data_IF_088802321990
#
_entry.id   IF_088802321990
#
_cell.length_a   1.000
_cell.length_b   1.000
_cell.length_c   1.000
_cell.angle_alpha   90.00
_cell.angle_beta   90.00
_cell.angle_gamma   90.00
#
_symmetry.space_group_name_H-M   'P 1'
#
loop_
_entity.id
_entity.type
_entity.pdbx_description
1 polymer ?
#
# COMPACT_ATOMS: atom_id res chain seq x y z
N UNK A 1 62.75 -18.75 -43.14
CA UNK A 1 62.19 -20.33 -42.54
C UNK A 1 62.19 -19.95 -40.83
N UNK A 2 60.46 -19.83 -40.67
CA UNK A 2 60.32 -20.10 -38.82
C UNK A 2 60.29 -18.86 -38.07
N UNK A 3 58.21 -18.84 -38.02
CA UNK A 3 57.57 -18.05 -36.70
C UNK A 3 57.83 -17.53 -35.59
N UNK A 4 57.38 -16.70 -34.94
CA UNK A 4 56.86 -16.51 -33.76
C UNK A 4 55.83 -15.09 -33.42
N UNK A 5 54.41 -15.70 -32.84
CA UNK A 5 53.50 -15.22 -33.19
C UNK A 5 53.20 -13.77 -32.37
N UNK A 6 52.32 -12.86 -32.51
CA UNK A 6 51.98 -11.81 -31.65
C UNK A 6 50.71 -11.58 -31.92
N UNK A 7 49.46 -12.21 -31.54
CA UNK A 7 47.90 -11.83 -31.45
C UNK A 7 47.98 -10.13 -30.93
N UNK A 8 47.25 -9.02 -31.64
CA UNK A 8 47.02 -8.14 -30.36
C UNK A 8 45.49 -7.63 -31.00
N UNK A 9 44.55 -7.84 -30.30
CA UNK A 9 42.95 -7.81 -30.63
C UNK A 9 42.85 -6.30 -31.19
N UNK A 10 41.86 -6.08 -32.02
CA UNK A 10 41.10 -4.66 -32.00
C UNK A 10 40.45 -4.93 -30.74
N UNK A 11 40.43 -4.16 -29.49
CA UNK A 11 39.56 -3.41 -28.64
C UNK A 11 38.53 -2.30 -29.00
N UNK A 12 37.47 -3.12 -30.02
CA UNK A 12 36.79 -1.87 -29.63
C UNK A 12 36.17 -1.02 -28.59
N UNK A 13 36.44 0.16 -28.53
CA UNK A 13 35.48 0.40 -27.44
C UNK A 13 34.01 0.50 -27.18
N UNK A 14 33.36 -0.37 -26.78
CA UNK A 14 32.22 -0.32 -25.95
C UNK A 14 31.45 0.90 -25.66
N UNK A 15 30.32 1.62 -25.69
CA UNK A 15 30.00 2.65 -25.82
C UNK A 15 29.51 2.80 -23.90
N UNK A 16 29.98 3.66 -23.41
CA UNK A 16 29.60 3.72 -21.64
C UNK A 16 27.95 3.13 -21.75
N UNK A 17 27.76 2.15 -20.74
CA UNK A 17 26.65 1.78 -20.32
C UNK A 17 25.46 3.04 -19.56
N UNK A 18 24.74 3.14 -19.70
CA UNK A 18 23.47 4.35 -19.29
C UNK A 18 23.99 4.83 -17.73
N UNK A 19 23.46 5.72 -17.32
CA UNK A 19 24.42 6.16 -16.18
C UNK A 19 23.41 6.15 -15.12
N UNK A 20 22.03 5.51 -15.41
CA UNK A 20 21.27 4.69 -14.03
C UNK A 20 21.42 3.71 -13.47
N UNK A 21 22.62 2.89 -13.91
CA UNK A 21 23.07 1.81 -13.41
C UNK A 21 23.76 2.69 -11.86
N UNK A 22 24.85 3.27 -11.88
CA UNK A 22 25.85 3.84 -11.67
C UNK A 22 25.40 4.71 -10.20
N UNK A 23 23.70 5.40 -10.23
CA UNK A 23 23.10 5.53 -9.28
C UNK A 23 22.31 4.79 -7.99
N UNK A 24 21.50 3.95 -9.13
CA UNK A 24 21.24 2.22 -7.94
C UNK A 24 22.33 1.54 -7.47
N UNK A 25 23.80 1.83 -8.46
CA UNK A 25 24.83 0.85 -7.26
C UNK A 25 25.46 1.78 -6.54
N UNK A 26 25.41 2.83 -6.46
CA UNK A 26 25.91 4.24 -5.05
C UNK A 26 24.70 4.07 -3.63
N UNK A 27 23.61 4.16 -4.36
CA UNK A 27 22.52 3.45 -3.41
C UNK A 27 22.80 2.56 -2.39
N UNK A 28 22.85 1.34 -3.23
CA UNK A 28 22.87 -0.18 -2.23
C UNK A 28 24.30 -0.26 -1.68
N UNK A 29 25.53 0.74 -1.98
CA UNK A 29 26.95 0.65 -2.04
C UNK A 29 26.66 1.46 -0.58
N UNK A 30 26.16 2.80 -0.66
CA UNK A 30 25.58 3.35 0.93
C UNK A 30 25.14 2.73 1.47
N UNK A 31 24.17 2.35 1.14
CA UNK A 31 23.33 1.06 2.41
C UNK A 31 24.24 0.06 2.63
N UNK A 32 25.14 -0.32 2.38
CA UNK A 32 26.34 -1.42 2.97
C UNK A 32 27.15 -1.08 3.59
N UNK A 33 27.45 0.47 3.24
CA UNK A 33 28.92 0.69 4.31
C UNK A 33 28.64 1.76 5.51
N UNK A 34 27.81 2.19 5.26
CA UNK A 34 26.68 3.16 6.20
C UNK A 34 27.00 2.14 7.83
N UNK A 35 27.59 1.74 8.71
CA UNK A 35 27.82 1.19 10.10
C UNK A 35 28.30 2.39 11.02
N UNK A 36 27.38 3.38 10.70
CA UNK A 36 27.06 4.67 12.16
C UNK A 36 25.98 4.72 12.63
N UNK A 37 25.93 4.44 14.10
CA UNK A 37 24.75 5.20 15.04
C UNK A 37 24.31 6.36 13.88
N UNK A 38 22.72 5.94 13.72
CA UNK A 38 22.11 7.10 13.25
C UNK A 38 21.92 7.28 11.85
N UNK A 39 22.72 6.37 10.82
CA UNK A 39 22.78 6.23 9.74
C UNK A 39 21.54 5.99 8.76
N UNK A 40 20.87 5.87 9.35
CA UNK A 40 19.54 5.34 8.70
C UNK A 40 18.15 5.97 8.63
N UNK A 41 18.32 7.09 9.82
CA UNK A 41 17.37 8.20 10.27
C UNK A 41 18.44 9.61 9.38
N UNK A 42 19.42 9.21 9.07
CA UNK A 42 19.48 10.61 8.24
C UNK A 42 19.66 10.19 7.01
N UNK A 43 19.79 8.99 6.45
CA UNK A 43 19.11 8.69 5.38
C UNK A 43 18.14 8.51 4.72
N UNK A 44 16.93 9.15 5.32
CA UNK A 44 15.58 9.40 5.31
C UNK A 44 15.55 11.14 4.75
N UNK A 45 15.22 10.85 3.28
CA UNK A 45 14.78 12.37 2.93
C UNK A 45 13.24 12.79 3.15
N UNK A 46 13.25 14.11 3.36
CA UNK A 46 11.92 14.75 3.64
C UNK A 46 10.76 13.99 2.87
N UNK A 47 11.03 13.62 1.93
CA UNK A 47 9.83 12.58 0.99
C UNK A 47 9.11 11.24 2.01
N UNK A 48 10.57 10.62 2.80
CA UNK A 48 10.39 9.26 3.27
C UNK A 48 9.97 9.89 4.76
N UNK A 49 10.27 10.83 5.52
CA UNK A 49 9.29 11.65 6.57
C UNK A 49 7.88 11.67 6.39
N UNK A 50 7.55 12.10 5.13
CA UNK A 50 6.06 12.10 4.81
C UNK A 50 5.06 10.81 4.61
N UNK A 51 6.19 9.97 3.84
CA UNK A 51 5.66 8.53 4.16
C UNK A 51 5.61 8.06 5.72
N UNK A 52 6.33 8.15 6.56
CA UNK A 52 5.85 7.74 7.58
C UNK A 52 5.00 8.44 8.26
N UNK A 53 4.49 9.63 8.30
CA UNK A 53 3.86 10.17 8.41
C UNK A 53 2.09 9.58 7.98
N UNK A 54 2.15 9.01 6.93
CA UNK A 54 0.88 8.63 6.37
C UNK A 54 0.92 6.61 7.17
N UNK A 55 1.94 6.04 7.48
CA UNK A 55 2.28 5.19 8.07
C UNK A 55 1.37 5.40 9.55
N UNK A 56 2.18 6.42 9.88
CA UNK A 56 1.49 6.72 11.75
C UNK A 56 0.18 7.11 11.75
N UNK A 57 -0.39 7.61 10.33
CA UNK A 57 -1.95 7.46 10.46
C UNK A 57 -2.72 6.53 10.44
N UNK A 58 -2.29 5.31 9.94
CA UNK A 58 -2.70 3.84 9.32
C UNK A 58 -2.69 3.33 10.79
N UNK A 59 -1.32 3.20 11.67
CA UNK A 59 -1.11 3.02 13.16
C UNK A 59 -2.16 3.82 13.89
N UNK A 60 -2.50 4.84 13.96
CA UNK A 60 -2.82 5.90 14.57
C UNK A 60 -4.90 5.24 14.39
N UNK A 61 -5.07 4.83 13.31
CA UNK A 61 -6.38 4.40 12.81
C UNK A 61 -6.59 2.81 13.27
N UNK A 62 -5.86 2.12 13.40
CA UNK A 62 -5.48 1.10 14.53
C UNK A 62 -5.48 0.98 15.84
N UNK A 63 -4.90 2.06 16.33
CA UNK A 63 -4.99 2.08 17.81
C UNK A 63 -6.59 2.64 17.90
N UNK A 64 -7.18 3.35 17.12
CA UNK A 64 -8.18 4.07 17.57
C UNK A 64 -9.86 2.92 17.20
N UNK A 65 -9.81 2.19 16.66
CA UNK A 65 -10.12 0.97 16.35
C UNK A 65 -10.53 -0.02 17.33
N UNK A 66 -8.80 0.15 17.96
CA UNK A 66 -8.85 -1.09 19.23
C UNK A 66 -9.39 -0.27 20.40
N UNK A 67 -9.22 0.80 20.23
CA UNK A 67 -9.48 1.57 21.54
C UNK A 67 -11.38 1.78 21.54
N UNK A 68 -12.01 1.53 20.14
CA UNK A 68 -13.59 1.12 20.33
C UNK A 68 -14.05 -0.07 20.51
N UNK A 69 -12.98 -1.46 20.61
CA UNK A 69 -13.00 -2.35 20.74
C UNK A 69 -13.12 -2.60 22.88
N UNK A 70 -12.20 -1.96 23.01
CA UNK A 70 -12.02 -2.36 24.24
C UNK A 70 -13.41 -0.79 25.46
N UNK A 71 -13.54 0.07 24.63
CA UNK A 71 -14.49 0.79 25.02
C UNK A 71 -16.04 0.71 25.41
N UNK A 72 -16.65 1.62 25.56
CA UNK A 72 -18.49 1.32 25.78
C UNK A 72 -18.54 1.63 24.22
N UNK A 73 -19.33 0.58 23.96
CA UNK A 73 -19.70 0.07 22.28
C UNK A 73 -20.45 1.83 22.03
N UNK A 74 -21.19 2.41 22.77
CA UNK A 74 -21.94 3.72 22.27
C UNK A 74 -21.23 4.45 22.42
N UNK A 75 -20.01 4.61 22.45
CA UNK A 75 -18.80 6.26 22.39
C UNK A 75 -18.44 5.53 20.80
N UNK A 76 -18.94 5.91 20.28
CA UNK A 76 -18.79 6.17 18.56
C UNK A 76 -17.19 7.08 18.30
N UNK A 77 -16.83 7.94 19.11
CA UNK A 77 -15.71 9.01 19.16
C UNK A 77 -14.45 7.86 18.17
N UNK A 78 -14.08 7.30 19.17
CA UNK A 78 -13.13 6.46 18.38
C UNK A 78 -13.04 5.99 17.18
N UNK A 79 -14.41 5.22 16.97
CA UNK A 79 -14.51 4.85 15.64
C UNK A 79 -14.75 6.02 14.62
N UNK A 80 -15.13 6.91 14.73
CA UNK A 80 -14.96 7.92 14.03
C UNK A 80 -13.65 8.47 13.98
N UNK A 81 -12.95 8.65 14.68
CA UNK A 81 -11.28 9.14 15.09
C UNK A 81 -10.87 7.96 14.09
N UNK A 82 -10.85 6.49 14.12
CA UNK A 82 -10.36 5.69 13.42
C UNK A 82 -10.80 5.52 11.55
N UNK A 83 -11.60 6.36 11.09
CA UNK A 83 -12.38 6.36 10.07
C UNK A 83 -11.35 8.14 9.62
N UNK A 84 -11.15 8.73 10.51
CA UNK A 84 -10.58 10.11 10.13
C UNK A 84 -9.33 9.51 10.10
N UNK A 85 -8.25 8.65 10.32
CA UNK A 85 -7.06 9.14 10.30
C UNK A 85 -6.93 8.55 8.62
N UNK A 86 -7.60 7.41 7.93
CA UNK A 86 -7.11 7.03 6.91
C UNK A 86 -7.41 7.69 5.85
N UNK A 87 -8.35 8.94 5.64
CA UNK A 87 -8.33 9.93 4.32
C UNK A 87 -6.82 10.87 4.65
N UNK A 88 -6.53 10.92 5.85
CA UNK A 88 -5.48 12.09 6.41
C UNK A 88 -4.13 11.30 5.75
N UNK A 89 -4.23 9.86 6.02
CA UNK A 89 -3.22 8.78 5.65
C UNK A 89 -2.74 9.33 4.02
N UNK A 90 -4.20 8.68 3.44
CA UNK A 90 -4.16 9.28 2.02
C UNK A 90 -3.41 10.80 1.55
N UNK A 91 -3.82 11.82 2.28
CA UNK A 91 -3.65 12.81 2.05
C UNK A 91 -1.59 13.31 1.77
N UNK A 92 -1.00 12.62 3.23
CA UNK A 92 0.27 12.42 2.91
C UNK A 92 0.67 11.85 2.33
N UNK A 93 0.39 10.58 1.90
CA UNK A 93 0.99 10.03 0.71
C UNK A 93 0.61 10.35 -1.14
N UNK A 94 -0.18 11.19 -1.02
CA UNK A 94 -0.49 11.89 -2.47
C UNK A 94 -0.19 13.16 -2.33
N UNK A 95 0.72 13.56 -1.02
CA UNK A 95 1.76 14.75 -0.83
C UNK A 95 3.30 14.26 -1.13
N UNK A 96 3.40 13.03 -0.53
CA UNK A 96 5.34 12.38 -0.87
C UNK A 96 5.22 12.17 -2.33
N UNK A 97 4.02 11.57 -2.89
CA UNK A 97 4.21 11.14 -4.19
C UNK A 97 4.86 12.48 -5.15
N UNK A 98 4.01 13.62 -4.34
CA UNK A 98 4.59 14.88 -5.37
C UNK A 98 5.82 15.57 -5.06
N UNK A 99 6.16 15.58 -3.92
CA UNK A 99 7.54 16.22 -3.10
C UNK A 99 8.93 15.25 -3.97
N UNK A 100 8.39 13.52 -3.76
CA UNK A 100 9.04 12.57 -4.65
C UNK A 100 9.65 13.64 -5.96
N UNK A 101 8.43 13.48 -6.77
CA UNK A 101 8.80 14.33 -8.47
C UNK A 101 9.32 15.15 -8.23
N UNK A 102 8.95 16.36 -7.41
CA UNK A 102 9.28 17.45 -7.22
C UNK A 102 10.91 17.87 -7.47
N UNK A 103 11.40 16.61 -6.56
CA UNK A 103 13.11 16.43 -6.07
C UNK A 103 13.80 15.64 -7.13
N UNK A 104 12.84 15.21 -7.92
CA UNK A 104 13.77 14.25 -9.18
C UNK A 104 14.74 13.11 -8.48
N UNK A 105 14.28 13.04 -7.25
CA UNK A 105 15.32 11.73 -6.55
C UNK A 105 13.92 11.00 -5.70
N UNK A 106 13.41 10.19 -6.87
CA UNK A 106 13.17 8.77 -6.36
C UNK A 106 14.44 7.80 -5.22
N UNK A 107 14.42 7.55 -4.39
CA UNK A 107 15.33 6.33 -3.57
C UNK A 107 13.99 5.28 -4.06
N UNK A 108 15.35 4.04 -4.09
CA UNK A 108 14.59 2.79 -3.53
C UNK A 108 14.25 2.46 -2.60
N UNK A 109 14.65 2.97 -1.41
CA UNK A 109 14.14 2.74 0.54
C UNK A 109 12.83 3.26 0.25
N UNK A 110 12.79 4.55 -0.17
CA UNK A 110 11.41 5.02 -0.23
C UNK A 110 10.31 4.35 -0.97
N UNK A 111 10.46 4.01 -1.85
CA UNK A 111 9.48 3.05 -2.89
C UNK A 111 9.14 1.96 -2.03
N UNK A 112 9.76 1.31 -1.38
CA UNK A 112 9.53 0.34 -0.21
C UNK A 112 8.32 0.41 0.60
N UNK A 113 9.30 1.83 1.40
CA UNK A 113 8.60 1.98 2.46
C UNK A 113 7.31 2.73 2.04
N UNK A 114 6.90 3.24 1.21
CA UNK A 114 5.79 3.97 0.64
C UNK A 114 4.63 2.86 0.40
N UNK A 115 4.62 1.70 -0.26
CA UNK A 115 4.02 0.27 -0.35
C UNK A 115 3.99 0.26 0.92
N UNK A 116 5.29 -0.33 1.87
CA UNK A 116 4.84 -0.67 3.33
C UNK A 116 4.00 0.09 4.44
N UNK A 117 3.63 1.11 4.10
CA UNK A 117 3.19 1.95 4.57
C UNK A 117 1.76 2.50 4.25
N UNK A 118 1.35 2.16 2.86
CA UNK A 118 -0.02 2.34 2.24
C UNK A 118 -0.32 0.87 3.17
N UNK A 119 -0.02 -0.18 2.49
CA UNK A 119 -0.42 -1.42 3.60
C UNK A 119 -0.87 -1.50 4.30
N UNK A 120 -0.50 -0.73 5.50
CA UNK A 120 -0.63 -0.55 7.08
C UNK A 120 -1.56 0.55 6.93
N UNK A 121 -1.69 1.61 6.16
CA UNK A 121 -2.88 2.64 6.30
C UNK A 121 -3.98 1.97 5.56
N UNK A 122 -4.09 1.70 4.43
CA UNK A 122 -5.34 1.14 3.59
C UNK A 122 -5.09 0.04 3.61
N UNK A 123 -5.20 -1.19 3.88
CA UNK A 123 -5.40 -2.09 4.29
C UNK A 123 -5.39 -2.84 5.37
N UNK A 124 -4.42 -2.99 6.45
CA UNK A 124 -4.26 -3.31 7.94
C UNK A 124 -5.54 -2.41 8.94
N UNK A 125 -5.31 -1.42 8.55
CA UNK A 125 -6.41 -0.17 8.95
C UNK A 125 -7.30 0.09 8.99
N UNK A 126 -7.75 -0.40 7.51
CA UNK A 126 -9.06 -0.34 6.90
C UNK A 126 -10.11 -1.97 7.36
N UNK A 127 -9.15 -3.11 7.29
CA UNK A 127 -9.61 -4.24 7.90
C UNK A 127 -9.71 -4.31 9.55
N UNK A 128 -8.65 -3.67 10.11
CA UNK A 128 -8.99 -3.11 11.80
C UNK A 128 -9.99 -2.22 12.18
N UNK A 129 -11.05 -1.43 11.12
CA UNK A 129 -11.89 -0.49 11.62
C UNK A 129 -13.34 -1.19 11.15
N UNK A 130 -12.70 -2.45 10.20
CA UNK A 130 -13.86 -2.96 9.78
C UNK A 130 -14.53 -4.08 11.06
N UNK A 131 -13.52 -4.99 11.09
CA UNK A 131 -13.57 -5.53 13.00
C UNK A 131 -14.54 -4.99 14.10
N UNK A 132 -13.53 -3.88 13.75
CA UNK A 132 -14.43 -2.76 15.35
C UNK A 132 -15.89 -2.73 15.06
N UNK A 133 -16.09 -1.90 14.10
CA UNK A 133 -17.81 -1.57 13.99
C UNK A 133 -18.65 -2.92 13.65
N UNK A 134 -17.92 -4.27 13.93
CA UNK A 134 -19.19 -5.24 13.82
C UNK A 134 -18.63 -6.65 13.27
N UNK A 135 -18.13 -6.38 11.96
CA UNK A 135 -17.57 -7.60 11.47
C UNK A 135 -16.85 -8.69 12.24
N UNK A 136 -17.30 -9.03 13.07
CA UNK A 136 -16.82 -9.84 13.78
C UNK A 136 -16.98 -11.57 13.88
N UNK A 137 -17.67 -11.97 13.17
CA UNK A 137 -18.12 -13.53 12.27
C UNK A 137 -16.54 -13.79 12.23
N UNK A 138 -16.69 -15.66 12.66
CA UNK A 138 -15.09 -16.05 11.76
C UNK A 138 -14.82 -15.86 10.24
N UNK A 139 -16.39 -15.94 9.35
CA UNK A 139 -16.46 -15.64 7.94
C UNK A 139 -15.89 -14.46 7.76
N UNK A 140 -16.41 -13.57 8.61
CA UNK A 140 -16.07 -11.71 8.41
C UNK A 140 -14.31 -11.87 8.13
N UNK A 141 -13.83 -12.55 9.30
CA UNK A 141 -12.30 -12.23 9.31
C UNK A 141 -11.67 -12.76 8.46
N UNK A 142 -12.30 -13.68 7.71
CA UNK A 142 -11.79 -14.28 6.61
C UNK A 142 -11.89 -13.62 5.23
N UNK A 143 -13.13 -12.43 5.58
CA UNK A 143 -13.10 -11.63 4.39
C UNK A 143 -11.80 -10.52 4.20
N UNK A 144 -12.06 -9.76 5.37
CA UNK A 144 -10.99 -8.76 6.00
C UNK A 144 -9.45 -9.27 5.71
N UNK A 145 -9.20 -10.45 6.20
CA UNK A 145 -8.09 -10.96 6.00
C UNK A 145 -7.34 -11.47 4.36
N UNK A 146 -8.28 -11.64 3.73
CA UNK A 146 -8.65 -12.06 2.02
C UNK A 146 -8.36 -10.80 1.42
N UNK A 147 -8.89 -9.16 1.90
CA UNK A 147 -8.59 -8.00 1.79
C UNK A 147 -7.64 -7.44 1.65
N UNK A 148 -7.05 -7.84 3.04
CA UNK A 148 -5.34 -7.13 3.52
C UNK A 148 -4.47 -8.03 2.51
N UNK A 149 -4.18 -9.38 2.28
CA UNK A 149 -4.07 -10.54 0.99
C UNK A 149 -3.79 -9.63 -0.11
N UNK A 150 -4.88 -9.61 -0.26
CA UNK A 150 -5.32 -9.13 -1.87
C UNK A 150 -3.87 -7.59 -2.01
N UNK A 151 -4.42 -6.97 -1.10
CA UNK A 151 -3.78 -5.32 -1.08
C UNK A 151 -1.98 -5.80 -0.87
N UNK A 152 -1.63 -6.21 -0.22
CA UNK A 152 -0.19 -7.00 0.20
C UNK A 152 0.49 -7.42 -1.48
N UNK A 153 -0.46 -8.37 -2.01
CA UNK A 153 -0.02 -9.11 -3.43
C UNK A 153 -0.21 -7.95 -4.26
N UNK A 154 -1.09 -7.15 -4.52
CA UNK A 154 -0.97 -5.78 -5.22
C UNK A 154 0.29 -5.13 -5.37
N UNK A 155 0.23 -4.33 -4.08
CA UNK A 155 2.18 -3.62 -3.70
C UNK A 155 3.29 -4.23 -4.07
N UNK A 156 3.07 -5.59 -3.75
CA UNK A 156 4.29 -5.98 -4.27
C UNK A 156 4.62 -6.60 -5.72
N UNK A 157 3.35 -6.86 -6.71
CA UNK A 157 3.36 -6.77 -7.87
C UNK A 157 3.75 -5.27 -8.21
N UNK A 158 3.30 -3.96 -7.74
CA UNK A 158 3.60 -2.85 -8.16
C UNK A 158 4.90 -2.72 -7.92
N UNK A 159 5.70 -2.87 -6.90
CA UNK A 159 7.03 -2.64 -6.68
C UNK A 159 8.12 -3.45 -7.75
N UNK A 160 7.78 -5.03 -8.01
CA UNK A 160 8.50 -5.58 -9.19
C UNK A 160 8.23 -4.52 -10.28
N UNK A 161 6.86 -4.29 -10.89
CA UNK A 161 6.52 -4.15 -12.26
C UNK A 161 7.75 -2.77 -11.57
N UNK A 162 7.34 -1.62 -11.02
CA UNK A 162 8.45 -0.48 -11.47
C UNK A 162 9.60 -0.86 -11.30
N UNK A 163 10.42 -1.50 -10.91
CA UNK A 163 11.77 -2.30 -10.67
C UNK A 163 12.30 -2.74 -12.13
N UNK A 164 10.97 -3.63 -12.75
CA UNK A 164 11.84 -4.33 -14.52
C UNK A 164 11.24 -3.30 -15.41
N UNK A 165 10.43 -2.78 -15.25
CA UNK A 165 10.30 -1.69 -16.67
C UNK A 165 11.33 -0.50 -17.12
N UNK A 166 11.95 -1.53 -18.58
CA UNK A 166 12.55 -0.14 -19.40
C UNK A 166 11.58 1.25 -19.56
N UNK A 167 12.39 2.34 -19.05
CA UNK A 167 12.29 3.60 -19.59
C UNK A 167 12.22 3.46 -20.61
N UNK A 168 11.65 3.26 -21.96
CA UNK A 168 11.54 3.22 -23.03
C UNK A 168 11.18 5.03 -23.94
N UNK A 169 12.07 5.06 -24.47
CA UNK A 169 12.04 6.76 -25.71
C UNK A 169 10.60 6.98 -26.21
N UNK A 170 9.18 5.91 -25.91
CA UNK A 170 8.12 6.11 -26.45
C UNK A 170 6.84 6.27 -25.52
N UNK A 171 7.79 5.99 -24.30
CA UNK A 171 6.61 6.73 -23.16
C UNK A 171 5.03 6.49 -23.17
N UNK A 172 4.66 5.00 -22.84
CA UNK A 172 3.41 4.76 -22.92
C UNK A 172 3.20 3.24 -22.35
N UNK A 173 3.26 3.05 -20.77
CA UNK A 173 2.64 2.22 -20.15
C UNK A 173 0.98 2.29 -20.25
N UNK A 174 0.70 1.94 -21.50
CA UNK A 174 -1.02 2.52 -21.64
C UNK A 174 -2.37 2.37 -20.46
N UNK A 175 -1.94 1.37 -19.55
CA UNK A 175 -3.15 1.08 -18.52
C UNK A 175 -2.66 0.60 -17.58
N UNK A 176 -2.82 1.08 -16.40
CA UNK A 176 -3.08 0.59 -15.09
C UNK A 176 -3.93 -0.33 -14.57
N UNK A 177 -3.29 -1.76 -14.69
CA UNK A 177 -4.09 -3.13 -14.57
C UNK A 177 -4.66 -2.73 -13.11
N UNK A 178 -5.82 -2.57 -12.53
CA UNK A 178 -6.58 -3.51 -11.51
C UNK A 178 -6.79 -1.76 -9.92
N UNK A 179 -7.36 -1.87 -9.24
CA UNK A 179 -8.11 -0.42 -8.57
C UNK A 179 -7.05 -0.50 -7.48
N UNK A 180 -6.44 0.73 -7.37
CA UNK A 180 -5.64 1.36 -6.34
C UNK A 180 -6.24 1.59 -4.64
N UNK A 181 -5.14 0.81 -3.70
CA UNK A 181 -5.42 0.08 -2.70
C UNK A 181 -5.64 1.63 -2.12
N UNK A 182 -5.82 2.71 -2.32
CA UNK A 182 -6.48 3.75 -1.69
C UNK A 182 -7.89 4.45 -2.12
N UNK A 183 -7.87 3.23 -3.29
CA UNK A 183 -9.93 3.82 -3.51
C UNK A 183 -10.42 2.52 -3.10
N UNK A 184 -9.83 1.30 -3.33
CA UNK A 184 -10.20 0.31 -2.21
C UNK A 184 -10.76 0.47 -0.77
N UNK A 185 -9.63 1.24 -0.40
CA UNK A 185 -9.70 1.81 0.89
C UNK A 185 -11.26 3.06 0.94
N UNK A 186 -10.87 3.76 0.43
CA UNK A 186 -11.97 4.53 0.41
C UNK A 186 -13.16 4.19 0.06
N UNK A 187 -13.75 3.36 -0.59
CA UNK A 187 -15.03 2.78 -1.04
C UNK A 187 -15.33 1.31 -0.14
N UNK A 188 -14.45 0.64 0.84
CA UNK A 188 -15.10 0.32 2.07
C UNK A 188 -15.31 1.56 3.35
N UNK A 189 -14.32 2.19 3.34
CA UNK A 189 -14.73 3.45 3.77
C UNK A 189 -15.99 4.12 4.09
N UNK A 190 -16.05 4.53 2.96
CA UNK A 190 -17.65 5.30 2.80
C UNK A 190 -18.68 4.16 3.24
N UNK A 191 -18.77 3.06 2.72
CA UNK A 191 -19.66 2.29 3.27
C UNK A 191 -19.41 1.96 4.96
N UNK A 192 -18.54 1.65 5.67
CA UNK A 192 -18.25 1.60 7.22
C UNK A 192 -19.18 3.05 7.69
N UNK A 193 -18.33 4.04 7.02
CA UNK A 193 -18.52 5.40 7.47
C UNK A 193 -20.60 5.80 7.43
N UNK A 194 -20.96 5.28 6.19
CA UNK A 194 -22.61 5.58 6.48
C UNK A 194 -23.07 4.88 7.18
N UNK A 195 -22.68 3.49 7.42
CA UNK A 195 -23.35 2.61 8.58
C UNK A 195 -23.49 3.27 9.63
N UNK A 196 -22.08 3.74 9.78
CA UNK A 196 -21.79 4.49 11.33
C UNK A 196 -22.99 5.71 11.57
N UNK A 197 -23.17 6.39 10.55
CA UNK A 197 -23.75 7.45 10.47
C UNK A 197 -25.27 7.18 10.85
N UNK A 198 -25.75 5.91 10.18
CA UNK A 198 -27.27 5.44 10.57
C UNK A 198 -27.36 4.76 11.69
N UNK A 199 -26.34 4.71 12.64
CA UNK A 199 -26.24 3.87 13.97
C UNK A 199 -26.16 2.15 13.26
N UNK A 200 -25.71 1.68 12.35
CA UNK A 200 -26.39 0.40 12.00
C UNK A 200 -24.56 0.00 12.44
N UNK A 201 -24.74 -0.53 13.68
CA UNK A 201 -23.18 -0.75 13.84
C UNK A 201 -23.36 -2.36 15.38
N UNK A 202 -22.43 -3.13 15.13
CA UNK A 202 -22.67 -4.23 15.52
C UNK A 202 -23.98 -5.23 15.72
N UNK A 203 -25.16 -5.23 16.13
CA UNK A 203 -26.11 -6.08 15.57
C UNK A 203 -27.07 -5.28 14.54
N UNK A 204 -26.88 -4.32 14.66
CA UNK A 204 -27.41 -3.21 13.78
C UNK A 204 -27.09 -3.05 12.20
N UNK A 205 -26.30 -3.88 12.14
CA UNK A 205 -25.85 -3.98 10.54
C UNK A 205 -26.77 -4.58 9.68
N UNK A 206 -26.95 -3.59 8.44
CA UNK A 206 -28.34 -4.00 7.62
C UNK A 206 -28.03 -5.16 6.35
N UNK A 207 -28.78 -6.00 6.60
CA UNK A 207 -28.75 -7.25 6.02
C UNK A 207 -28.74 -8.43 7.13
N UNK A 208 -28.62 -8.21 8.35
CA UNK A 208 -28.53 -8.76 9.19
C UNK A 208 -27.08 -9.69 9.63
N UNK A 209 -26.77 -11.10 10.10
CA UNK A 209 -26.28 -12.43 9.71
C UNK A 209 -27.41 -13.19 8.55
N UNK A 210 -26.11 -13.37 7.94
CA UNK A 210 -27.09 -14.92 7.10
C UNK A 210 -26.41 -16.17 7.40
N UNK A 211 -26.92 -17.03 8.07
CA UNK A 211 -27.03 -18.04 8.48
C UNK A 211 -26.15 -18.19 10.22
N UNK A 212 -27.48 -17.06 10.88
CA UNK A 212 -27.41 -17.44 12.08
C UNK A 212 -27.29 -18.44 13.38
N UNK A 213 -26.09 -19.24 13.95
CA UNK A 213 -26.40 -20.20 14.30
C UNK A 213 -25.51 -20.98 14.17
N UNK A 214 -25.04 -20.84 13.24
CA UNK A 214 -23.50 -21.66 12.50
C UNK A 214 -22.17 -21.27 12.47
N UNK A 215 -21.26 -21.99 12.41
CA UNK A 215 -19.73 -21.55 12.28
C UNK A 215 -19.62 -21.15 11.25
N UNK A 216 -20.61 -20.92 10.10
CA UNK A 216 -20.85 -19.89 8.88
C UNK A 216 -21.65 -18.61 9.18
N UNK A 217 -21.89 -18.32 10.26
CA UNK A 217 -21.95 -17.04 10.47
C UNK A 217 -21.32 -15.95 9.41
N UNK A 218 -21.85 -14.92 8.75
CA UNK A 218 -21.23 -13.82 8.46
C UNK A 218 -22.28 -12.61 7.71
N UNK A 219 -21.82 -11.20 7.57
CA UNK A 219 -22.12 -9.86 7.43
C UNK A 219 -22.22 -9.76 5.72
N UNK A 220 -23.63 -10.30 5.41
CA UNK A 220 -23.56 -9.33 4.03
C UNK A 220 -23.16 -8.94 2.87
N UNK A 221 -22.72 -7.50 4.43
CA UNK A 221 -21.87 -6.09 4.04
C UNK A 221 -20.73 -6.07 3.83
N UNK A 222 -19.44 -7.44 4.66
CA UNK A 222 -18.76 -8.06 4.75
C UNK A 222 -17.92 -8.45 3.32
N UNK A 223 -19.12 -8.92 2.42
CA UNK A 223 -18.59 -9.44 0.97
C UNK A 223 -17.82 -7.88 0.03
N UNK A 224 -18.09 -6.71 0.40
CA UNK A 224 -17.81 -6.07 0.13
C UNK A 224 -16.14 -5.61 -0.19
N UNK A 225 -15.59 -6.16 1.36
CA UNK A 225 -14.20 -6.51 1.37
C UNK A 225 -13.33 -7.60 0.46
N UNK A 226 -14.48 -8.89 0.45
CA UNK A 226 -14.41 -9.72 -1.02
C UNK A 226 -13.57 -8.98 -2.10
N UNK A 227 -15.47 -8.34 -2.66
CA UNK A 227 -15.32 -7.68 -3.68
C UNK A 227 -14.45 -6.59 -4.08
N UNK A 228 -14.12 -5.92 -3.22
CA UNK A 228 -13.01 -4.73 -3.03
C UNK A 228 -11.50 -5.52 -3.19
N UNK A 229 -11.13 -6.76 -2.42
CA UNK A 229 -9.70 -7.16 -2.68
C UNK A 229 -10.18 -8.32 -3.99
N UNK A 230 -10.53 -8.41 -4.44
CA UNK A 230 -11.00 -9.11 -6.28
C UNK A 230 -10.77 -7.98 -6.95
N UNK A 231 -11.12 -6.70 -6.87
CA UNK A 231 -11.03 -5.83 -7.81
C UNK A 231 -9.92 -5.26 -8.11
N UNK A 232 -8.82 -5.17 -6.80
CA UNK A 232 -7.07 -5.02 -6.50
C UNK A 232 -6.65 -5.72 -7.02
N UNK A 233 -6.96 -6.96 -7.33
CA UNK A 233 -6.47 -8.34 -7.69
C UNK A 233 -6.79 -8.54 -9.48
N UNK A 234 -7.73 -8.42 -9.66
CA UNK A 234 -8.64 -8.67 -11.18
C UNK A 234 -7.59 -7.34 -12.05
N UNK A 235 -7.26 -7.95 -13.41
CA UNK A 235 -6.62 -7.52 -14.52
C UNK A 235 -7.31 -6.89 -15.36
N UNK A 236 -8.93 -6.90 -14.77
CA UNK A 236 -9.53 -6.59 -15.78
C UNK A 236 -10.18 -5.03 -16.22
N UNK A 237 -10.04 -4.47 -15.04
CA UNK A 237 -10.10 -2.84 -14.78
C UNK A 237 -8.95 -2.15 -15.48
N UNK A 238 -9.35 -1.40 -16.79
CA UNK A 238 -8.23 -0.73 -17.60
C UNK A 238 -9.19 0.94 -17.28
N UNK A 239 -8.28 1.57 -16.07
CA UNK A 239 -8.48 2.94 -15.75
C UNK A 239 -7.89 3.69 -16.65
N UNK A 240 -8.27 4.70 -17.47
CA UNK A 240 -7.55 5.41 -18.39
C UNK A 240 -7.04 7.02 -17.95
N UNK A 241 -5.90 7.34 -17.72
CA UNK A 241 -5.44 8.21 -17.28
C UNK A 241 -6.06 9.84 -18.27
N UNK A 242 -6.50 10.67 -18.24
CA UNK A 242 -6.67 11.73 -17.85
C UNK A 242 -5.35 12.67 -18.38
#
# INVERSE_FOLDING_TARGET
>A
MSRRAGLTNGAEKQPPAPAKDNAQSKQAMLLSQDSGHFSLIRALHLADLITELNGFCGFMSILSSMRYCLADPNDLTNLWLAFGFMPFGLFFDFFDGKVARWREKSSLMGQELDSLADLVTFGVATAAAGFAMGFRTNVDQIFLAFYVLCGLTRLARFNVTVAMLPKDKTGKSKYFEGTPIPFACLMSLTVMATCAWFGWIHEDIPLGTILGGTDLEFHPIGVIFLVNGILMTSRTLHVPKP
#
